data_IF_640412033042
#
_entry.id   IF_640412033042
#
_cell.length_a   1.000
_cell.length_b   1.000
_cell.length_c   1.000
_cell.angle_alpha   90.00
_cell.angle_beta   90.00
_cell.angle_gamma   90.00
#
_symmetry.space_group_name_H-M   'P 1'
#
loop_
_entity.id
_entity.type
_entity.pdbx_description
1 polymer ?
#
# COMPACT_ATOMS: atom_id res chain seq x y z
N UNK A 1 3.17 13.47 41.40
CA UNK A 1 3.61 11.76 41.78
C UNK A 1 3.58 11.29 40.58
N UNK A 2 3.24 11.59 39.23
CA UNK A 2 3.53 10.79 38.24
C UNK A 2 4.89 10.90 37.73
N UNK A 3 5.93 12.02 38.31
CA UNK A 3 7.27 12.25 38.20
C UNK A 3 7.89 11.14 39.23
N UNK A 4 7.95 10.47 39.60
CA UNK A 4 8.52 9.31 40.15
C UNK A 4 8.36 7.86 39.22
N UNK A 5 7.52 7.54 38.63
CA UNK A 5 6.93 6.17 37.87
C UNK A 5 7.58 6.12 36.84
N UNK A 6 8.40 7.45 35.52
CA UNK A 6 9.24 7.24 34.23
C UNK A 6 10.34 7.48 34.44
N UNK A 7 10.77 7.87 35.50
CA UNK A 7 12.36 8.31 35.86
C UNK A 7 12.91 6.77 36.28
N UNK A 8 12.27 5.76 36.70
CA UNK A 8 12.24 4.44 36.34
C UNK A 8 12.47 3.40 35.36
N UNK A 9 11.05 3.72 34.25
CA UNK A 9 11.69 3.57 33.03
C UNK A 9 13.39 4.25 32.49
N UNK A 10 13.72 4.58 32.38
CA UNK A 10 15.02 5.06 32.37
C UNK A 10 16.35 3.87 32.80
N UNK A 11 16.14 3.10 33.51
CA UNK A 11 16.55 1.26 34.19
C UNK A 11 16.47 0.77 33.27
N UNK A 12 15.26 1.25 32.16
CA UNK A 12 15.34 -0.28 31.47
C UNK A 12 15.04 -1.39 30.29
N UNK A 13 16.17 -0.12 29.56
CA UNK A 13 16.70 -1.07 28.18
C UNK A 13 17.85 -1.53 28.07
N UNK A 14 19.07 -1.40 28.69
CA UNK A 14 20.16 -1.92 28.55
C UNK A 14 20.65 -3.23 28.75
N UNK A 15 20.23 -4.16 29.92
CA UNK A 15 20.18 -5.19 30.53
C UNK A 15 19.54 -6.56 30.56
N UNK A 16 17.83 -6.48 30.92
CA UNK A 16 17.65 -7.39 32.03
C UNK A 16 16.10 -7.53 31.33
N UNK A 17 15.90 -8.89 30.99
CA UNK A 17 14.23 -9.18 30.35
C UNK A 17 13.34 -9.74 31.73
N UNK A 18 13.61 -9.95 33.04
CA UNK A 18 13.17 -9.25 34.39
C UNK A 18 12.31 -8.01 34.36
N UNK A 19 12.54 -7.10 33.55
CA UNK A 19 12.57 -5.88 33.62
C UNK A 19 10.90 -6.15 32.53
N UNK A 20 10.67 -6.59 31.83
CA UNK A 20 9.33 -6.50 31.16
C UNK A 20 8.50 -7.55 31.75
N UNK A 21 8.84 -8.36 32.39
CA UNK A 21 8.24 -9.33 33.56
C UNK A 21 7.64 -8.08 34.64
N UNK A 22 8.19 -7.25 35.48
CA UNK A 22 7.98 -6.44 36.43
C UNK A 22 6.59 -5.52 35.74
N UNK A 23 7.50 -5.01 34.25
CA UNK A 23 6.44 -4.14 33.66
C UNK A 23 4.88 -4.76 33.50
N UNK A 24 4.64 -6.03 32.95
CA UNK A 24 3.00 -6.68 32.79
C UNK A 24 2.70 -6.95 33.97
N UNK A 25 3.84 -6.84 34.84
CA UNK A 25 2.62 -7.79 36.14
C UNK A 25 2.78 -6.36 37.05
N UNK A 26 3.13 -5.40 37.10
CA UNK A 26 2.49 -3.95 37.12
C UNK A 26 1.55 -3.26 36.05
N UNK A 27 0.84 -3.54 35.45
CA UNK A 27 -0.19 -3.27 34.45
C UNK A 27 -0.68 -4.23 34.60
N UNK A 28 -1.17 -5.74 35.25
CA UNK A 28 -1.78 -6.48 35.36
C UNK A 28 -2.32 -6.26 37.17
N UNK A 29 -1.35 -5.87 37.80
CA UNK A 29 -1.37 -5.52 39.12
C UNK A 29 -2.30 -3.74 39.28
N UNK A 30 -2.51 -3.14 38.63
CA UNK A 30 -2.54 -1.81 38.68
C UNK A 30 -3.45 -1.21 37.55
N UNK A 31 -4.35 -2.84 36.96
CA UNK A 31 -5.35 -1.98 35.63
C UNK A 31 -6.18 -0.98 36.47
N UNK A 32 -6.28 -0.80 37.75
CA UNK A 32 -7.38 -0.17 37.88
C UNK A 32 -7.08 1.43 38.02
N UNK A 33 -5.72 1.82 37.85
CA UNK A 33 -5.22 3.28 38.45
C UNK A 33 -4.91 3.98 36.95
N UNK A 34 -5.18 3.69 35.80
CA UNK A 34 -4.78 4.55 34.61
C UNK A 34 -6.01 5.31 33.92
N UNK A 35 -5.26 6.43 35.02
CA UNK A 35 -6.91 7.71 34.48
C UNK A 35 -5.74 9.36 33.90
N UNK A 36 -4.84 9.09 34.37
CA UNK A 36 -4.04 10.84 34.20
C UNK A 36 -3.21 11.42 33.44
N UNK A 37 -2.80 10.58 32.55
CA UNK A 37 -1.38 11.19 31.92
C UNK A 37 -1.13 10.87 30.15
N UNK A 38 -2.11 10.23 29.50
CA UNK A 38 -1.49 9.29 27.98
C UNK A 38 -0.33 9.86 27.33
N UNK A 39 -0.59 11.33 27.25
CA UNK A 39 0.33 11.85 26.64
C UNK A 39 1.61 12.24 27.01
N UNK A 40 1.97 12.23 28.01
CA UNK A 40 3.45 12.19 28.21
C UNK A 40 4.03 10.95 28.39
N UNK A 41 3.35 9.87 29.21
CA UNK A 41 3.72 8.32 28.71
C UNK A 41 3.69 8.13 27.42
N UNK A 42 3.03 8.54 26.18
CA UNK A 42 3.44 8.14 24.49
C UNK A 42 4.53 8.58 24.16
N UNK A 43 4.62 9.93 24.78
CA UNK A 43 6.18 10.83 24.70
C UNK A 43 7.29 9.49 25.08
N UNK A 44 7.69 9.20 26.74
CA UNK A 44 8.66 8.91 26.76
C UNK A 44 9.12 7.32 26.40
N UNK A 45 7.41 7.24 25.67
CA UNK A 45 7.80 5.36 24.94
C UNK A 45 8.18 5.45 23.74
N UNK A 46 7.96 6.74 22.74
CA UNK A 46 8.56 7.16 22.01
C UNK A 46 10.04 7.84 21.82
N UNK A 47 10.46 8.25 22.94
CA UNK A 47 12.09 8.34 23.22
C UNK A 47 12.83 7.02 23.32
N UNK A 48 11.80 6.27 24.96
CA UNK A 48 13.03 5.03 24.45
C UNK A 48 13.12 4.12 23.96
N UNK A 49 12.43 4.04 22.87
CA UNK A 49 12.25 3.35 21.68
C UNK A 49 13.17 3.71 20.50
N UNK A 50 13.69 5.10 20.72
CA UNK A 50 14.86 5.81 19.57
C UNK A 50 16.39 5.20 20.42
N UNK A 51 16.27 4.89 21.71
CA UNK A 51 17.63 4.80 22.22
C UNK A 51 18.02 2.86 22.22
N UNK A 52 17.22 2.01 21.68
CA UNK A 52 17.13 0.68 21.57
C UNK A 52 18.01 0.07 20.88
N UNK A 53 18.99 -0.41 21.20
CA UNK A 53 20.33 -1.36 20.46
C UNK A 53 19.36 -2.47 19.78
N UNK A 54 19.00 -2.16 18.33
CA UNK A 54 18.19 -3.17 18.07
C UNK A 54 19.09 -4.90 17.74
N UNK A 55 20.55 -4.74 17.93
CA UNK A 55 21.45 -5.79 17.59
C UNK A 55 21.32 -6.86 19.36
N UNK A 56 21.07 -6.28 20.01
CA UNK A 56 21.38 -6.97 21.37
C UNK A 56 20.42 -7.02 22.47
N UNK A 57 18.60 -6.10 21.80
CA UNK A 57 17.49 -6.61 22.41
C UNK A 57 16.35 -7.60 21.98
N UNK A 58 16.27 -8.43 22.76
CA UNK A 58 15.63 -10.02 22.16
C UNK A 58 14.38 -9.43 22.13
N UNK A 59 13.89 -9.28 20.60
CA UNK A 59 12.68 -8.81 20.41
C UNK A 59 11.65 -10.11 20.46
N UNK A 60 11.82 -11.00 20.35
CA UNK A 60 10.84 -12.11 19.80
C UNK A 60 10.49 -12.35 21.33
N UNK A 61 11.21 -12.41 22.63
CA UNK A 61 11.13 -12.31 23.61
C UNK A 61 10.08 -11.34 24.07
N UNK A 62 10.45 -10.43 23.52
CA UNK A 62 9.47 -8.90 24.45
C UNK A 62 7.90 -9.21 23.68
N UNK A 63 8.06 -9.29 22.22
CA UNK A 63 7.25 -9.92 21.37
C UNK A 63 5.94 -10.96 21.99
N UNK A 64 6.47 -12.37 22.38
CA UNK A 64 5.67 -13.20 22.58
C UNK A 64 5.07 -12.51 24.27
N UNK A 65 5.72 -11.89 25.16
CA UNK A 65 5.37 -11.62 26.20
C UNK A 65 4.36 -10.39 26.20
N UNK A 66 4.31 -9.69 25.06
CA UNK A 66 3.44 -8.77 24.94
C UNK A 66 2.01 -9.35 24.34
N UNK A 67 2.19 -10.19 23.47
CA UNK A 67 1.25 -10.94 23.16
C UNK A 67 -0.13 -11.58 24.19
N UNK A 68 1.12 -12.34 25.06
CA UNK A 68 0.12 -13.09 26.69
C UNK A 68 -0.30 -11.98 27.18
N UNK A 69 0.13 -10.93 27.53
CA UNK A 69 -0.43 -9.61 27.88
C UNK A 69 -1.59 -8.71 27.41
N UNK A 70 -1.54 -8.87 26.39
CA UNK A 70 -3.08 -8.45 25.38
C UNK A 70 -3.74 -8.96 25.76
N UNK A 71 -3.69 -10.62 25.45
CA UNK A 71 -4.60 -11.59 25.62
C UNK A 71 -4.85 -12.26 26.91
N UNK A 72 -4.12 -11.60 27.74
CA UNK A 72 -4.67 -12.23 29.16
C UNK A 72 -5.75 -10.67 29.76
N UNK A 73 -5.76 -9.75 28.66
CA UNK A 73 -7.22 -8.47 29.38
C UNK A 73 -8.54 -8.93 28.93
N UNK A 74 -9.55 -8.92 29.80
CA UNK A 74 -11.04 -9.77 29.57
C UNK A 74 -11.77 -7.94 29.63
N UNK A 75 -11.97 -7.46 28.55
CA UNK A 75 -12.80 -6.44 28.54
C UNK A 75 -14.49 -6.61 29.00
N UNK A 76 -14.77 -5.68 30.02
CA UNK A 76 -16.11 -5.39 30.49
C UNK A 76 -17.11 -4.31 29.33
N UNK A 77 -18.44 -4.80 29.39
CA UNK A 77 -19.06 -4.23 28.66
C UNK A 77 -19.27 -2.58 29.56
N UNK A 78 -18.92 -1.80 28.58
CA UNK A 78 -19.43 -0.29 28.95
C UNK A 78 -20.44 0.18 29.85
N UNK A 79 -20.34 0.95 30.51
CA UNK A 79 -21.23 1.31 31.71
C UNK A 79 -21.01 2.52 31.59
N UNK A 80 -22.47 3.55 31.52
CA UNK A 80 -22.41 4.41 31.10
C UNK A 80 -21.89 5.84 31.38
N UNK A 81 -20.54 6.20 31.11
CA UNK A 81 -20.13 7.48 31.82
C UNK A 81 -18.75 6.75 32.23
N UNK A 82 -18.13 5.69 32.42
CA UNK A 82 -16.79 5.04 32.79
C UNK A 82 -16.20 4.39 31.66
N UNK A 83 -15.04 4.58 30.90
CA UNK A 83 -14.40 3.87 30.22
C UNK A 83 -13.88 3.02 31.35
N UNK A 84 -14.03 1.71 30.81
CA UNK A 84 -13.33 0.73 31.79
C UNK A 84 -11.54 0.87 31.40
N UNK A 85 -10.85 0.18 32.62
CA UNK A 85 -9.24 0.64 32.52
C UNK A 85 -8.91 -0.66 31.76
N UNK A 86 -9.56 -1.56 31.34
CA UNK A 86 -9.27 -2.98 30.42
C UNK A 86 -9.20 -2.30 29.24
N UNK A 87 -9.84 -1.17 28.39
CA UNK A 87 -9.75 -0.71 27.32
C UNK A 87 -8.68 0.37 27.33
N UNK A 88 -8.49 0.58 28.31
CA UNK A 88 -7.26 2.09 28.69
C UNK A 88 -6.03 1.45 28.19
N UNK A 89 -5.41 0.01 29.23
CA UNK A 89 -4.12 -0.66 29.22
C UNK A 89 -4.66 -1.18 27.40
N UNK A 90 -5.55 -1.83 26.57
CA UNK A 90 -5.04 -2.43 25.64
C UNK A 90 -4.86 -1.31 24.26
N UNK A 91 -5.76 0.22 24.55
CA UNK A 91 -4.75 1.29 24.24
C UNK A 91 -3.59 1.62 24.27
N UNK A 92 -3.53 1.08 25.50
CA UNK A 92 -1.79 1.98 25.95
C UNK A 92 -0.91 0.73 24.91
N UNK A 93 -1.24 -1.06 24.62
CA UNK A 93 -0.63 -1.68 23.92
C UNK A 93 -0.84 -1.72 22.72
N UNK A 94 -1.38 -0.60 22.14
CA UNK A 94 -2.01 -0.77 21.30
C UNK A 94 -0.70 0.46 20.76
N UNK A 95 -0.09 1.50 21.68
CA UNK A 95 0.34 2.17 21.20
C UNK A 95 2.19 1.92 21.33
N UNK A 96 2.44 0.91 22.35
CA UNK A 96 3.74 0.19 21.84
C UNK A 96 3.92 -0.55 21.20
N UNK A 97 2.32 -1.44 20.73
CA UNK A 97 2.94 -2.13 19.23
C UNK A 97 3.30 -1.07 18.03
N UNK A 98 2.65 0.31 18.29
CA UNK A 98 2.74 1.35 16.89
C UNK A 98 4.15 1.61 16.77
N UNK A 99 4.70 1.63 18.27
CA UNK A 99 6.45 2.36 18.37
C UNK A 99 7.91 1.29 17.60
N UNK A 100 6.97 -0.18 17.99
CA UNK A 100 7.42 -1.06 17.84
C UNK A 100 7.26 -1.41 15.85
N UNK A 101 6.56 -1.06 15.28
CA UNK A 101 6.06 -0.61 13.97
C UNK A 101 7.64 0.28 13.67
N UNK A 102 7.57 1.39 13.88
CA UNK A 102 8.58 2.45 13.08
C UNK A 102 9.57 2.18 13.99
N UNK A 103 10.67 1.10 14.21
CA UNK A 103 11.77 0.31 14.43
C UNK A 103 11.99 -0.30 13.41
N UNK A 104 10.99 -0.46 12.35
CA UNK A 104 11.15 -1.72 11.07
C UNK A 104 12.00 -3.54 11.78
N UNK A 105 11.26 -3.47 12.63
CA UNK A 105 12.30 -5.33 12.66
C UNK A 105 11.76 -6.43 11.94
N UNK A 106 11.99 -7.27 12.00
CA UNK A 106 11.94 -8.12 11.58
C UNK A 106 10.67 -8.48 11.30
N UNK A 107 9.98 -9.07 9.91
CA UNK A 107 8.47 -9.18 9.87
C UNK A 107 7.86 -10.66 10.42
N UNK A 108 8.46 -11.20 10.59
CA UNK A 108 8.29 -12.31 11.66
C UNK A 108 7.34 -12.09 12.91
N UNK A 109 8.46 -11.06 13.46
CA UNK A 109 7.94 -10.94 15.41
C UNK A 109 6.33 -9.75 15.18
N UNK A 110 6.47 -9.38 13.56
CA UNK A 110 5.26 -8.85 13.57
C UNK A 110 4.16 -9.63 13.23
N UNK A 111 3.87 -10.41 12.43
CA UNK A 111 3.21 -11.64 11.76
C UNK A 111 2.99 -12.26 13.16
N UNK A 112 3.59 -12.58 14.42
CA UNK A 112 3.83 -13.12 15.50
C UNK A 112 2.19 -12.76 16.14
N UNK A 113 2.74 -11.28 16.43
CA UNK A 113 1.68 -10.24 16.79
C UNK A 113 -0.19 -10.51 16.33
N UNK A 114 0.66 -9.95 14.76
CA UNK A 114 -0.94 -10.01 14.55
C UNK A 114 -1.43 -11.38 14.41
N UNK A 115 -1.18 -12.43 14.58
CA UNK A 115 -1.50 -13.45 14.40
C UNK A 115 -2.11 -14.51 15.84
N UNK A 116 -1.35 -13.64 16.73
CA UNK A 116 -1.82 -14.37 18.01
C UNK A 116 -2.45 -13.38 19.04
N UNK A 117 -2.33 -12.40 18.70
CA UNK A 117 -3.38 -11.45 19.63
C UNK A 117 -5.09 -11.73 19.04
N UNK A 118 -6.09 -12.24 20.08
CA UNK A 118 -7.28 -12.67 19.59
C UNK A 118 -8.19 -11.35 18.90
N UNK A 119 -7.93 -10.49 19.51
CA UNK A 119 -8.91 -8.83 19.45
C UNK A 119 -7.76 -7.78 19.29
N UNK A 120 -7.13 -7.62 18.13
CA UNK A 120 -6.49 -6.86 17.79
C UNK A 120 -6.60 -5.99 17.36
N UNK A 121 -6.29 -4.28 18.28
CA UNK A 121 -7.22 -2.94 17.53
C UNK A 121 -7.20 -3.28 15.95
N UNK A 122 -8.18 -2.38 15.18
CA UNK A 122 -8.47 -2.08 13.85
C UNK A 122 -7.22 -1.32 13.12
N UNK A 123 -6.95 -0.36 14.07
CA UNK A 123 -5.99 0.65 13.91
C UNK A 123 -4.39 -0.23 13.68
N UNK A 124 -3.99 -0.55 14.89
CA UNK A 124 -2.60 -1.32 14.95
C UNK A 124 -2.49 -2.27 13.94
N UNK A 125 -3.66 -2.69 13.49
CA UNK A 125 -3.77 -4.33 12.84
C UNK A 125 -3.66 -3.56 11.33
N UNK A 126 -4.26 -2.47 10.81
CA UNK A 126 -4.02 -2.01 9.64
C UNK A 126 -2.25 -1.60 9.19
N UNK A 127 -1.94 -0.83 10.70
CA UNK A 127 -0.63 -0.31 10.74
C UNK A 127 0.51 -2.08 10.10
N UNK A 128 0.08 -2.39 10.81
CA UNK A 128 1.18 -4.00 10.85
C UNK A 128 0.66 -4.33 9.10
N UNK A 129 -0.52 -4.30 8.62
CA UNK A 129 -0.40 -4.72 7.49
C UNK A 129 0.07 -3.92 6.21
N UNK A 130 -0.14 -2.68 7.02
CA UNK A 130 0.66 -1.60 5.31
C UNK A 130 1.93 -1.35 5.67
N UNK A 131 2.83 -1.20 6.44
CA UNK A 131 4.08 -1.15 7.22
C UNK A 131 4.73 -1.95 7.18
N UNK A 132 4.24 -3.50 7.59
CA UNK A 132 5.34 -4.26 7.23
C UNK A 132 4.85 -5.47 6.22
N UNK A 133 3.53 -6.02 6.01
CA UNK A 133 3.25 -6.94 5.36
C UNK A 133 2.81 -6.17 3.72
N UNK A 134 3.15 -4.67 3.73
CA UNK A 134 2.73 -4.00 2.87
C UNK A 134 1.48 -4.35 2.18
N UNK A 135 0.65 -4.62 2.56
CA UNK A 135 -0.79 -4.25 1.85
C UNK A 135 -1.63 -3.36 2.28
N UNK A 136 -2.18 -2.81 0.99
CA UNK A 136 -3.02 -2.01 0.37
C UNK A 136 -4.28 -2.32 0.43
N UNK A 137 -5.28 -1.96 1.57
CA UNK A 137 -6.38 -2.15 1.28
C UNK A 137 -7.03 -1.57 0.31
N UNK A 138 -8.21 -1.43 -0.34
CA UNK A 138 -8.79 -1.05 -1.15
C UNK A 138 -9.32 0.35 -0.67
N UNK A 139 -9.21 1.44 -1.52
CA UNK A 139 -9.63 2.51 -0.90
C UNK A 139 -10.66 3.58 -2.18
N UNK A 140 -11.00 4.06 -1.82
CA UNK A 140 -11.27 5.33 -3.03
C UNK A 140 -11.09 6.87 -2.51
N UNK A 141 -11.24 7.91 -3.44
CA UNK A 141 -10.40 8.87 -3.37
C UNK A 141 -11.28 9.86 -4.32
N UNK A 142 -12.14 10.62 -3.35
CA UNK A 142 -12.81 11.76 -4.29
C UNK A 142 -12.13 13.28 -3.96
N UNK A 143 -12.20 14.01 -4.72
CA UNK A 143 -11.57 15.88 -4.74
C UNK A 143 -13.21 16.55 -4.38
N UNK A 144 -12.94 17.03 -3.55
CA UNK A 144 -13.96 18.09 -3.29
C UNK A 144 -13.24 19.30 -2.74
N UNK A 145 -13.66 20.65 -3.22
CA UNK A 145 -13.34 22.18 -3.21
C UNK A 145 -11.52 22.18 -3.07
N UNK A 146 -10.67 21.19 -3.08
CA UNK A 146 -9.09 21.20 -3.00
C UNK A 146 -8.96 20.07 -2.04
N UNK A 147 -10.16 19.60 -1.76
CA UNK A 147 -9.55 18.56 -0.54
C UNK A 147 -9.44 17.02 -0.99
N UNK A 148 -9.04 16.37 -0.20
CA UNK A 148 -9.27 14.66 -0.82
C UNK A 148 -10.26 13.93 0.37
N UNK A 149 -10.90 12.91 -0.21
CA UNK A 149 -11.74 12.67 1.04
C UNK A 149 -11.74 10.92 0.81
N UNK A 150 -11.39 10.26 1.21
CA UNK A 150 -10.65 9.25 1.52
C UNK A 150 -11.97 8.02 2.34
N UNK A 151 -11.85 7.08 1.31
CA UNK A 151 -12.83 6.34 1.54
C UNK A 151 -12.07 4.58 1.92
N UNK A 152 -12.38 3.96 2.95
CA UNK A 152 -12.02 2.18 2.94
C UNK A 152 -13.29 1.35 2.32
N UNK A 153 -12.90 0.71 1.36
CA UNK A 153 -14.15 0.16 0.56
C UNK A 153 -14.01 -1.30 1.36
N UNK A 154 -13.28 -1.91 2.19
CA UNK A 154 -13.45 -2.55 3.45
C UNK A 154 -14.40 -2.53 4.40
N UNK A 155 -13.53 -1.48 4.82
CA UNK A 155 -14.17 -1.34 6.30
C UNK A 155 -14.40 0.45 7.14
N UNK A 156 -15.13 0.95 5.80
CA UNK A 156 -15.90 2.36 6.81
C UNK A 156 -15.35 3.20 7.05
N UNK A 157 -13.77 2.73 7.25
CA UNK A 157 -12.88 4.10 7.70
C UNK A 157 -13.07 5.34 6.42
N UNK A 158 -12.54 6.24 7.34
CA UNK A 158 -12.91 7.86 6.34
C UNK A 158 -11.71 8.95 7.04
N UNK A 159 -11.42 9.44 6.24
CA UNK A 159 -10.51 10.48 6.39
C UNK A 159 -10.48 11.78 5.70
N UNK A 160 -9.92 13.03 5.57
CA UNK A 160 -9.97 14.07 4.61
C UNK A 160 -8.30 14.54 5.10
N UNK A 161 -7.95 15.38 3.90
CA UNK A 161 -7.06 15.98 4.18
C UNK A 161 -6.68 17.27 3.27
N UNK A 162 -6.12 18.26 3.05
CA UNK A 162 -5.52 18.69 2.13
C UNK A 162 -4.23 19.10 1.36
N UNK A 163 -3.20 17.97 2.27
CA UNK A 163 -2.01 17.71 2.01
C UNK A 163 -1.45 16.49 1.30
N UNK A 164 -1.13 16.62 0.30
CA UNK A 164 -0.86 15.27 -0.44
C UNK A 164 0.21 14.38 0.10
N UNK A 165 1.12 15.41 0.91
CA UNK A 165 2.60 14.19 1.40
C UNK A 165 1.34 13.65 2.59
N UNK A 166 1.01 14.05 3.37
CA UNK A 166 0.07 13.54 4.44
C UNK A 166 -0.68 12.30 4.22
N UNK A 167 -1.47 12.81 2.73
CA UNK A 167 -2.59 11.63 2.29
C UNK A 167 -1.51 10.60 2.18
N UNK A 168 -0.35 10.22 1.14
CA UNK A 168 0.07 9.10 0.60
C UNK A 168 0.98 8.74 1.55
N UNK A 169 1.79 9.45 2.59
CA UNK A 169 2.17 9.11 4.02
C UNK A 169 1.54 7.54 4.73
N UNK A 170 -0.04 8.47 4.92
CA UNK A 170 -1.11 7.46 5.51
C UNK A 170 -1.25 6.53 4.72
N UNK A 171 -1.99 6.27 3.37
CA UNK A 171 -1.89 5.20 2.46
C UNK A 171 -0.60 4.15 2.10
N UNK A 172 0.23 4.66 2.35
CA UNK A 172 1.32 3.91 2.19
C UNK A 172 2.47 4.31 3.45
N UNK A 173 2.23 4.08 4.18
CA UNK A 173 3.39 4.65 5.28
C UNK A 173 5.00 3.58 5.20
N UNK A 174 5.09 2.77 4.73
CA UNK A 174 6.18 2.25 4.30
C UNK A 174 6.96 3.19 3.02
N UNK A 175 7.61 3.84 2.88
CA UNK A 175 8.14 4.43 2.09
C UNK A 175 9.57 3.82 0.70
N UNK A 176 9.43 2.45 0.90
CA UNK A 176 10.33 1.42 0.28
C UNK A 176 9.73 0.42 -0.40
N UNK A 177 7.92 0.97 -0.30
CA UNK A 177 7.12 0.09 -1.13
C UNK A 177 6.51 0.23 -2.45
N UNK A 178 7.52 -0.64 -3.36
CA UNK A 178 7.69 -0.51 -4.79
C UNK A 178 6.74 -1.63 -5.24
N UNK A 179 6.58 -1.01 -6.61
CA UNK A 179 5.69 -1.90 -7.95
C UNK A 179 5.98 -1.80 -8.71
N UNK A 180 5.91 -2.97 -9.60
CA UNK A 180 6.40 -2.68 -10.98
C UNK A 180 5.21 -3.55 -12.33
N UNK A 181 5.36 -2.68 -13.28
CA UNK A 181 5.30 -2.50 -14.10
C UNK A 181 5.46 -3.10 -15.47
N UNK A 182 5.14 -3.90 -16.33
CA UNK A 182 5.45 -4.36 -17.45
C UNK A 182 4.87 -3.90 -18.68
N UNK A 183 5.39 -3.06 -19.77
CA UNK A 183 4.49 -2.40 -20.90
C UNK A 183 5.77 -2.63 -21.50
N UNK A 184 5.15 -2.23 -23.46
CA UNK A 184 6.34 -2.11 -24.35
C UNK A 184 7.49 -1.31 -24.45
N UNK A 185 8.32 -1.16 -24.83
CA UNK A 185 9.23 0.50 -24.66
C UNK A 185 8.69 1.32 -25.33
N UNK A 186 8.31 1.50 -26.14
CA UNK A 186 7.80 2.29 -27.02
C UNK A 186 6.70 3.44 -26.37
N UNK A 187 5.78 2.13 -25.40
CA UNK A 187 4.54 2.84 -24.46
C UNK A 187 5.13 3.57 -23.88
N UNK A 188 6.46 3.09 -22.81
CA UNK A 188 6.74 3.96 -21.92
C UNK A 188 7.41 5.65 -22.29
N UNK A 189 7.85 5.04 -23.47
CA UNK A 189 8.32 6.58 -24.30
C UNK A 189 7.25 7.32 -24.63
N UNK A 190 6.38 7.14 -24.83
CA UNK A 190 5.02 8.13 -25.33
C UNK A 190 4.77 8.27 -24.19
N UNK A 191 4.86 7.72 -22.99
CA UNK A 191 4.11 8.13 -21.61
C UNK A 191 4.93 9.09 -21.30
N UNK A 192 6.37 8.87 -21.16
CA UNK A 192 7.52 9.86 -20.78
C UNK A 192 7.25 11.26 -21.40
N UNK A 193 7.32 11.07 -22.64
CA UNK A 193 6.88 12.09 -23.78
C UNK A 193 5.86 13.05 -23.15
N UNK A 194 4.64 12.43 -23.33
CA UNK A 194 3.36 12.81 -22.90
C UNK A 194 2.80 13.16 -21.42
N UNK A 195 3.75 13.03 -20.77
CA UNK A 195 3.48 13.37 -19.13
C UNK A 195 2.59 12.66 -18.67
N UNK A 196 2.42 11.11 -19.26
CA UNK A 196 1.30 11.08 -18.87
C UNK A 196 1.12 9.12 -18.47
N UNK A 197 0.00 9.00 -17.86
CA UNK A 197 0.22 6.71 -17.44
C UNK A 197 -1.15 6.83 -18.60
N UNK A 198 -0.74 5.57 -19.18
CA UNK A 198 -1.64 4.88 -20.60
C UNK A 198 -2.31 4.15 -19.43
N UNK A 199 -3.69 4.40 -19.37
CA UNK A 199 -4.80 2.43 -18.84
C UNK A 199 -6.06 2.48 -19.72
N UNK A 200 -6.17 1.49 -19.04
CA UNK A 200 -7.37 0.27 -20.16
C UNK A 200 -8.70 0.34 -19.12
N UNK A 201 -9.38 -0.02 -20.37
CA UNK A 201 -11.10 -0.22 -19.76
C UNK A 201 -10.79 -1.99 -19.72
N UNK A 202 -11.37 -2.37 -18.49
CA UNK A 202 -11.14 -3.23 -17.93
C UNK A 202 -11.75 -4.58 -18.77
N UNK A 203 -12.36 -4.51 -19.78
CA UNK A 203 -12.96 -5.40 -21.03
C UNK A 203 -11.91 -5.91 -21.80
N UNK A 204 -10.76 -5.76 -21.35
CA UNK A 204 -9.28 -6.48 -22.48
C UNK A 204 -9.29 -7.28 -21.69
N UNK A 205 -9.82 -7.50 -20.00
CA UNK A 205 -9.12 -8.33 -19.20
C UNK A 205 -9.36 -9.52 -19.59
N UNK A 206 -8.85 -10.88 -18.92
CA UNK A 206 -9.21 -12.08 -19.01
C UNK A 206 -10.30 -12.57 -18.15
N UNK A 207 -9.95 -12.15 -17.04
CA UNK A 207 -10.97 -12.76 -15.95
C UNK A 207 -12.44 -12.18 -16.78
N UNK A 208 -13.12 -13.00 -16.48
CA UNK A 208 -14.57 -13.12 -16.73
C UNK A 208 -15.44 -12.46 -15.85
N UNK A 209 -14.87 -11.58 -14.74
CA UNK A 209 -15.30 -10.59 -14.17
C UNK A 209 -15.21 -9.38 -14.30
N UNK A 210 -14.05 -9.63 -14.82
CA UNK A 210 -13.37 -7.94 -15.44
C UNK A 210 -13.89 -7.41 -16.53
N UNK A 211 -14.63 -8.51 -17.46
CA UNK A 211 -14.93 -8.00 -18.96
C UNK A 211 -16.25 -8.11 -19.08
N UNK A 212 -16.74 -7.98 -17.74
CA UNK A 212 -18.48 -7.82 -17.57
C UNK A 212 -18.93 -5.99 -17.61
N UNK A 213 -17.71 -5.23 -17.10
CA UNK A 213 -18.00 -4.29 -16.72
C UNK A 213 -18.26 -3.61 -18.20
N UNK A 214 -19.58 -2.44 -18.06
CA UNK A 214 -20.15 -1.77 -19.44
C UNK A 214 -19.34 -0.66 -19.68
N UNK A 215 -18.70 -0.90 -21.18
CA UNK A 215 -17.60 0.62 -21.75
C UNK A 215 -18.34 1.96 -21.27
N UNK A 216 -19.91 2.07 -21.23
CA UNK A 216 -20.75 3.66 -20.51
C UNK A 216 -20.01 3.82 -19.01
N UNK A 217 -19.47 3.22 -18.04
CA UNK A 217 -19.30 3.48 -17.10
C UNK A 217 -17.87 4.51 -17.25
N UNK A 218 -17.45 4.65 -17.87
CA UNK A 218 -16.08 5.25 -18.08
C UNK A 218 -14.87 4.81 -17.06
N UNK A 219 -14.41 3.88 -16.77
CA UNK A 219 -13.28 3.77 -15.98
C UNK A 219 -12.25 2.33 -16.37
N UNK A 220 -10.92 3.34 -16.26
CA UNK A 220 -9.76 2.65 -16.99
C UNK A 220 -9.28 2.46 -15.71
N UNK A 221 -8.51 0.98 -16.10
CA UNK A 221 -7.68 0.53 -14.90
C UNK A 221 -6.14 0.13 -15.20
N UNK A 222 -4.72 0.48 -14.46
CA UNK A 222 -4.03 -0.12 -14.86
C UNK A 222 -3.25 -0.77 -13.64
N UNK A 223 -2.77 -1.97 -14.17
CA UNK A 223 -2.07 -3.11 -12.99
C UNK A 223 -0.68 -3.12 -12.75
N UNK A 224 -0.63 -3.10 -11.62
CA UNK A 224 1.21 -3.32 -11.60
C UNK A 224 1.38 -4.77 -10.49
N UNK A 225 2.55 -5.00 -10.47
CA UNK A 225 2.87 -5.92 -10.00
C UNK A 225 3.21 -6.11 -8.49
N UNK A 226 3.17 -6.07 -7.24
CA UNK A 226 3.50 -6.22 -5.94
C UNK A 226 4.89 -6.97 -5.93
N UNK A 227 5.47 -7.97 -6.65
CA UNK A 227 6.52 -8.31 -6.24
C UNK A 227 7.33 -7.85 -7.50
N UNK A 228 8.99 -7.66 -7.51
CA UNK A 228 9.98 -7.46 -8.19
C UNK A 228 10.61 -8.51 -8.85
N UNK A 229 10.23 -9.75 -7.78
CA UNK A 229 10.75 -10.98 -8.11
C UNK A 229 10.10 -11.67 -9.36
N UNK A 230 10.56 -12.82 -10.52
CA UNK A 230 10.75 -13.23 -11.51
C UNK A 230 9.30 -14.30 -11.35
N UNK A 231 9.45 -15.06 -10.38
CA UNK A 231 7.93 -15.78 -10.49
C UNK A 231 6.64 -15.45 -11.11
N UNK A 232 6.66 -14.11 -10.70
CA UNK A 232 5.20 -13.53 -11.19
C UNK A 232 5.21 -13.69 -12.42
N UNK A 233 5.32 -14.78 -13.75
CA UNK A 233 5.55 -14.47 -14.79
C UNK A 233 3.78 -14.14 -15.54
N UNK A 234 3.18 -13.66 -15.16
CA UNK A 234 1.43 -13.51 -15.64
C UNK A 234 1.51 -11.77 -15.91
N UNK A 235 1.91 -11.27 -14.96
CA UNK A 235 2.20 -9.84 -15.08
C UNK A 235 2.61 -9.46 -16.81
N UNK A 236 3.22 -10.61 -17.27
CA UNK A 236 3.97 -10.37 -18.53
C UNK A 236 2.86 -10.90 -19.44
N UNK A 237 1.66 -11.14 -19.43
CA UNK A 237 0.45 -11.66 -20.23
C UNK A 237 -0.28 -10.18 -20.77
N UNK A 238 -0.60 -9.50 -19.66
CA UNK A 238 -1.68 -8.65 -19.73
C UNK A 238 -0.97 -7.07 -20.29
N UNK A 239 -0.50 -7.17 -21.37
CA UNK A 239 -0.49 -6.09 -21.91
C UNK A 239 -0.44 -5.45 -24.08
N UNK A 240 -1.50 -4.94 -24.00
CA UNK A 240 -1.95 -4.13 -24.95
C UNK A 240 -1.04 -4.62 -26.61
N UNK A 241 -1.79 -4.96 -27.70
CA UNK A 241 -1.86 -4.89 -28.95
C UNK A 241 -0.71 -5.32 -29.56
N UNK A 242 -1.12 -6.03 -30.28
CA UNK A 242 0.09 -6.55 -31.45
C UNK A 242 0.31 -5.59 -32.70
N UNK A 243 1.36 -5.34 -32.23
CA UNK A 243 1.86 -4.21 -33.61
C UNK A 243 3.17 -4.90 -34.37
N UNK A 244 2.81 -4.86 -35.75
CA UNK A 244 4.21 -5.60 -36.95
C UNK A 244 5.61 -4.65 -36.70
N UNK A 245 6.35 -5.75 -37.01
CA UNK A 245 8.02 -5.69 -37.05
C UNK A 245 8.43 -4.49 -37.18
N UNK A 246 8.80 -4.38 -35.84
CA UNK A 246 10.44 -3.38 -35.67
C UNK A 246 10.81 -3.59 -34.55
N UNK A 247 12.51 -4.00 -35.30
CA UNK A 247 13.36 -4.42 -33.98
C UNK A 247 13.00 -4.26 -32.58
N UNK A 248 12.66 -2.68 -32.05
CA UNK A 248 12.82 -2.43 -31.29
C UNK A 248 11.58 -1.91 -30.66
N UNK A 249 10.48 -1.92 -31.24
CA UNK A 249 9.10 -1.34 -31.12
C UNK A 249 8.37 -2.44 -30.32
N UNK A 250 8.74 -3.91 -30.10
CA UNK A 250 8.13 -5.04 -29.31
C UNK A 250 9.12 -5.45 -28.46
N UNK A 251 10.23 -4.67 -27.71
CA UNK A 251 10.61 -4.77 -26.65
C UNK A 251 9.49 -4.60 -25.38
N UNK A 252 9.40 -5.94 -24.56
CA UNK A 252 8.65 -5.15 -23.23
C UNK A 252 9.58 -4.91 -22.14
N UNK A 253 9.77 -4.08 -21.66
CA UNK A 253 9.93 -3.64 -20.00
C UNK A 253 9.42 -3.31 -18.80
N UNK A 254 10.24 -4.30 -17.66
CA UNK A 254 9.33 -3.65 -16.32
C UNK A 254 10.08 -2.43 -15.63
N UNK A 255 9.23 -2.23 -15.64
CA UNK A 255 9.65 -0.64 -14.98
C UNK A 255 8.99 -0.27 -13.31
N UNK A 256 10.19 -0.12 -12.56
CA UNK A 256 9.93 -0.27 -10.73
C UNK A 256 9.43 0.83 -10.41
N UNK A 257 8.31 1.73 -9.93
CA UNK A 257 7.72 2.92 -9.29
C UNK A 257 7.80 2.68 -7.68
N UNK A 258 7.94 3.84 -6.96
CA UNK A 258 8.10 4.01 -5.74
C UNK A 258 6.60 4.02 -5.79
N UNK A 259 5.48 3.34 -5.15
CA UNK A 259 4.09 2.67 -4.89
C UNK A 259 4.10 4.35 -4.27
N UNK A 260 4.33 5.10 -3.11
CA UNK A 260 3.78 6.90 -2.81
C UNK A 260 4.21 7.76 -3.74
N UNK A 261 5.23 7.54 -4.28
CA UNK A 261 5.08 8.99 -5.74
C UNK A 261 4.41 8.53 -7.11
N UNK A 262 4.20 7.21 -7.06
CA UNK A 262 3.28 7.08 -8.16
C UNK A 262 2.17 7.79 -7.63
N UNK A 263 1.50 7.54 -6.54
CA UNK A 263 0.39 8.17 -6.06
C UNK A 263 0.15 9.55 -5.75
N UNK A 264 1.11 10.12 -5.47
CA UNK A 264 1.57 11.04 -5.25
C UNK A 264 1.32 12.18 -6.77
N UNK A 265 2.17 11.29 -7.40
CA UNK A 265 1.98 12.34 -8.69
C UNK A 265 0.15 12.24 -9.81
N UNK A 266 -0.40 11.03 -9.47
CA UNK A 266 -1.38 11.01 -9.92
C UNK A 266 -2.47 11.90 -8.96
N UNK A 267 -2.22 11.66 -7.87
CA UNK A 267 -3.75 12.69 -7.47
C UNK A 267 -2.79 14.37 -7.09
N UNK A 268 -1.67 14.71 -7.42
CA UNK A 268 -1.49 15.76 -7.43
C UNK A 268 -2.00 17.25 -8.25
N UNK A 269 -2.28 16.90 -9.53
CA UNK A 269 -3.33 17.69 -10.28
C UNK A 269 -4.62 18.19 -9.72
N UNK A 270 -5.22 17.38 -9.03
CA UNK A 270 -6.45 17.10 -8.04
C UNK A 270 -7.50 17.47 -9.08
N UNK A 271 -8.25 16.74 -9.72
CA UNK A 271 -8.69 16.66 -10.88
C UNK A 271 -10.33 15.78 -10.63
N UNK A 272 -11.18 16.86 -10.37
CA UNK A 272 -12.39 16.56 -9.48
C UNK A 272 -13.27 15.80 -10.52
N UNK A 273 -12.95 15.79 -11.57
CA UNK A 273 -14.06 15.21 -12.61
C UNK A 273 -13.27 13.03 -12.60
N UNK A 274 -12.60 13.14 -11.47
CA UNK A 274 -11.88 11.76 -11.34
C UNK A 274 -12.54 11.30 -9.87
N UNK A 275 -13.07 10.06 -9.76
CA UNK A 275 -13.23 9.38 -8.35
C UNK A 275 -11.65 8.23 -8.72
N UNK A 276 -10.63 7.92 -7.93
CA UNK A 276 -9.74 7.65 -8.06
C UNK A 276 -9.76 6.26 -6.94
N UNK A 277 -9.46 4.72 -7.00
CA UNK A 277 -9.60 3.48 -6.55
C UNK A 277 -7.89 3.23 -6.65
N UNK A 278 -7.54 2.56 -5.24
CA UNK A 278 -6.44 1.83 -5.33
C UNK A 278 -6.37 1.29 -4.04
N UNK A 279 -5.17 -0.09 -4.44
CA UNK A 279 -5.88 -1.73 -4.26
C UNK A 279 -4.86 -2.50 -4.43
N UNK A 280 -4.73 -3.90 -3.42
CA UNK A 280 -3.89 -4.65 -3.90
C UNK A 280 -5.68 -5.68 -3.65
N UNK A 281 -5.00 -6.35 -4.75
CA UNK A 281 -6.05 -7.94 -5.30
C UNK A 281 -6.66 -8.59 -4.29
N UNK A 282 -7.76 -8.56 -3.91
CA UNK A 282 -7.76 -10.18 -2.76
C UNK A 282 -8.06 -11.19 -3.47
N UNK A 283 -7.63 -12.59 -3.11
CA UNK A 283 -8.14 -14.05 -3.94
C UNK A 283 -9.02 -14.14 -3.11
N UNK A 284 -10.28 -14.71 -3.74
CA UNK A 284 -11.67 -15.07 -3.18
C UNK A 284 -11.96 -16.67 -4.27
N UNK A 285 -12.42 -17.38 -3.16
CA UNK A 285 -12.78 -18.82 -3.79
C UNK A 285 -14.03 -18.80 -5.18
N UNK A 286 -13.98 -19.66 -5.73
CA UNK A 286 -15.11 -19.63 -6.84
C UNK A 286 -16.17 -18.55 -6.26
N UNK A 287 -16.50 -17.69 -6.61
CA UNK A 287 -17.82 -16.55 -6.00
C UNK A 287 -17.98 -16.93 -7.80
N UNK A 288 -19.78 -17.29 -7.09
CA UNK A 288 -20.83 -17.15 -7.82
C UNK A 288 -21.52 -15.80 -7.75
N UNK A 289 -21.78 -15.27 -8.57
CA UNK A 289 -22.51 -14.42 -8.94
C UNK A 289 -21.85 -12.68 -9.33
N UNK A 290 -22.29 -12.38 -10.68
CA UNK A 290 -21.99 -10.82 -10.79
C UNK A 290 -22.50 -10.02 -9.81
N UNK A 291 -21.60 -8.97 -9.25
CA UNK A 291 -21.70 -7.73 -9.39
C UNK A 291 -21.26 -6.26 -9.76
N UNK A 292 -22.28 -5.60 -10.28
CA UNK A 292 -21.77 -4.45 -11.17
C UNK A 292 -21.10 -3.19 -10.46
N UNK A 293 -19.70 -3.45 -9.51
CA UNK A 293 -19.72 -2.75 -8.16
C UNK A 293 -18.10 -2.79 -8.56
N UNK A 294 -17.46 -1.29 -8.71
CA UNK A 294 -15.92 -1.13 -8.90
C UNK A 294 -15.11 -2.26 -7.51
N UNK A 295 -15.55 -2.23 -6.79
CA UNK A 295 -14.84 -2.76 -5.82
C UNK A 295 -14.60 -4.29 -6.15
N UNK A 296 -15.45 -5.05 -7.25
CA UNK A 296 -15.14 -6.57 -7.65
C UNK A 296 -13.68 -6.36 -8.70
N UNK A 297 -13.33 -5.14 -8.82
CA UNK A 297 -12.13 -4.72 -9.65
C UNK A 297 -10.89 -5.46 -8.49
N UNK A 298 -11.22 -5.55 -6.94
CA UNK A 298 -10.14 -5.85 -6.40
C UNK A 298 -10.17 -6.97 -5.97
N UNK A 299 -11.08 -8.17 -6.16
CA UNK A 299 -11.00 -9.42 -6.05
C UNK A 299 -10.65 -10.22 -7.11
N UNK A 300 -10.28 -11.25 -6.74
CA UNK A 300 -9.90 -12.37 -8.26
C UNK A 300 -9.70 -13.54 -7.71
N UNK A 301 -10.35 -14.78 -8.93
CA UNK A 301 -10.62 -16.12 -8.28
C UNK A 301 -8.75 -16.53 -7.78
N UNK A 302 -9.39 -17.62 -6.55
CA UNK A 302 -7.97 -18.19 -6.40
C UNK A 302 -6.80 -18.91 -7.49
N UNK A 303 -7.60 -19.33 -8.75
CA UNK A 303 -6.54 -19.68 -9.77
C UNK A 303 -5.86 -18.86 -10.20
N UNK A 304 -5.95 -17.84 -10.09
CA UNK A 304 -4.96 -16.57 -10.21
C UNK A 304 -4.15 -15.90 -8.93
N UNK A 305 -3.82 -17.06 -7.80
CA UNK A 305 -3.34 -16.13 -6.65
C UNK A 305 -1.67 -15.85 -6.87
N UNK A 306 -0.54 -16.76 -7.70
CA UNK A 306 -0.24 -16.01 -8.09
C UNK A 306 0.31 -14.87 -8.76
N UNK A 307 -0.67 -14.16 -9.17
CA UNK A 307 -0.39 -12.52 -9.67
C UNK A 307 -0.84 -11.79 -8.38
N UNK A 308 0.45 -12.03 -7.67
CA UNK A 308 0.27 -10.48 -6.69
C UNK A 308 0.30 -9.07 -7.06
N UNK A 309 -1.19 -8.02 -7.28
CA UNK A 309 -1.44 -7.70 -7.59
C UNK A 309 -1.33 -6.34 -6.99
N UNK A 310 -1.27 -4.85 -7.54
CA UNK A 310 -1.26 -3.95 -7.01
C UNK A 310 -2.48 -3.06 -8.11
N UNK A 311 -3.33 -2.42 -7.97
CA UNK A 311 -4.55 -2.15 -8.67
C UNK A 311 -4.79 -0.39 -8.51
N UNK A 312 -4.57 0.47 -9.91
CA UNK A 312 -4.88 1.59 -9.89
C UNK A 312 -6.26 1.84 -10.70
N UNK A 313 -7.27 2.21 -10.55
CA UNK A 313 -8.65 2.49 -11.42
C UNK A 313 -8.79 4.39 -10.84
N UNK A 314 -9.36 4.54 -12.22
CA UNK A 314 -10.02 5.50 -12.63
C UNK A 314 -11.15 5.70 -12.95
N UNK A 315 -12.31 6.41 -12.56
CA UNK A 315 -13.45 6.41 -12.93
C UNK A 315 -13.81 7.81 -13.61
N UNK A 316 -14.04 8.84 -14.66
CA UNK A 316 -14.49 9.97 -14.78
C UNK A 316 -16.18 10.20 -14.71
N UNK A 317 -16.34 11.09 -13.82
CA UNK A 317 -17.60 11.45 -13.44
C UNK A 317 -18.06 13.21 -13.66
N UNK A 318 -17.30 13.45 -14.51
CA UNK A 318 -17.49 14.97 -15.14
C UNK A 318 -18.57 14.44 -16.25
N UNK A 319 -19.03 15.76 -16.71
CA UNK A 319 -20.16 15.84 -17.43
C UNK A 319 -20.08 15.64 -19.05
N UNK A 320 -18.68 16.38 -19.56
CA UNK A 320 -18.31 16.16 -20.57
C UNK A 320 -18.02 14.69 -21.19
N UNK A 321 -17.68 14.73 -22.84
CA UNK A 321 -17.10 13.61 -22.80
C UNK A 321 -15.51 13.69 -22.30
N UNK A 322 -14.78 12.66 -22.56
CA UNK A 322 -13.44 12.17 -21.37
C UNK A 322 -12.54 13.48 -22.69
N UNK A 323 -11.76 14.12 -22.36
CA UNK A 323 -10.80 14.57 -22.91
C UNK A 323 -9.29 14.45 -24.03
N UNK A 324 -9.25 12.77 -23.84
CA UNK A 324 -8.24 12.14 -24.04
C UNK A 324 -8.44 10.78 -24.62
N UNK A 325 -9.79 10.56 -24.92
CA UNK A 325 -10.05 9.38 -25.61
C UNK A 325 -9.71 9.12 -26.96
N UNK A 326 -8.54 8.72 -27.29
CA UNK A 326 -7.85 8.86 -29.20
C UNK A 326 -7.69 7.29 -28.62
N UNK A 327 -8.19 6.36 -29.18
CA UNK A 327 -8.24 5.20 -30.21
C UNK A 327 -9.32 4.42 -30.89
N UNK A 328 -9.75 3.98 -31.94
CA UNK A 328 -10.44 3.90 -32.63
C UNK A 328 -12.18 3.59 -31.56
N UNK A 329 -12.67 4.59 -32.86
CA UNK A 329 -14.02 5.21 -32.23
C UNK A 329 -15.08 3.98 -32.03
N UNK A 330 -15.01 2.16 -32.66
CA UNK A 330 -16.15 1.41 -32.25
C UNK A 330 -16.05 0.90 -30.42
N UNK A 331 -14.25 1.17 -29.60
CA UNK A 331 -14.08 0.65 -28.32
C UNK A 331 -13.29 1.92 -28.03
N UNK A 332 -13.62 2.63 -27.16
CA UNK A 332 -13.06 3.55 -26.12
C UNK A 332 -12.05 2.77 -24.73
N UNK A 333 -11.13 1.97 -25.30
CA UNK A 333 -10.41 1.20 -24.45
C UNK A 333 -9.20 1.62 -23.90
N UNK A 334 -8.74 2.85 -24.21
CA UNK A 334 -7.63 3.30 -23.52
C UNK A 334 -7.54 4.71 -23.19
N UNK A 335 -7.15 4.88 -21.98
CA UNK A 335 -6.78 6.30 -21.41
C UNK A 335 -5.89 6.81 -21.10
N UNK A 336 -5.03 8.04 -21.15
CA UNK A 336 -3.60 8.83 -20.92
C UNK A 336 -4.59 9.67 -19.46
N UNK A 337 -3.78 9.04 -18.13
CA UNK A 337 -4.12 9.88 -17.14
C UNK A 337 -2.72 10.85 -17.17
N UNK A 338 -2.99 11.97 -16.86
CA UNK A 338 -2.28 13.34 -17.15
C UNK A 338 -1.34 13.22 -15.91
N UNK A 339 -0.17 13.53 -15.92
CA UNK A 339 0.64 13.20 -14.60
C UNK A 339 1.97 14.57 -15.10
N UNK A 340 2.57 14.19 -13.38
CA UNK A 340 3.79 15.34 -13.66
C UNK A 340 5.57 14.82 -13.64
N UNK A 341 6.36 15.55 -14.53
CA UNK A 341 6.92 14.98 -14.98
C UNK A 341 8.23 14.00 -14.09
N UNK A 342 7.83 14.65 -12.65
CA UNK A 342 8.88 13.80 -11.67
C UNK A 342 8.63 12.63 -11.69
N UNK A 343 7.41 11.95 -12.07
CA UNK A 343 7.38 10.61 -12.16
C UNK A 343 8.45 9.86 -12.95
N UNK A 344 8.49 10.09 -13.53
CA UNK A 344 9.75 9.41 -14.93
C UNK A 344 10.98 9.59 -14.87
N UNK A 345 11.55 10.84 -13.87
CA UNK A 345 12.66 11.07 -13.76
C UNK A 345 13.76 10.30 -12.36
N UNK A 346 12.39 9.53 -11.68
CA UNK A 346 13.04 8.52 -11.05
C UNK A 346 12.87 7.16 -11.04
N UNK A 347 12.02 7.10 -12.49
CA UNK A 347 11.82 5.68 -13.17
C UNK A 347 13.10 4.85 -13.37
N UNK A 348 13.57 3.60 -12.63
CA UNK A 348 14.65 2.38 -13.47
C UNK A 348 13.81 1.50 -14.11
N UNK A 349 14.54 1.08 -14.25
CA UNK A 349 14.19 -0.08 -15.69
C UNK A 349 15.12 -1.54 -14.18
N UNK A 350 13.99 -3.10 -14.56
CA UNK A 350 14.83 -3.69 -13.72
C UNK A 350 15.92 -4.16 -15.08
N UNK A 351 17.27 -4.28 -14.17
CA UNK A 351 18.48 -4.98 -14.73
C UNK A 351 18.24 -6.49 -15.72
N UNK A 352 17.12 -7.27 -15.16
CA UNK A 352 16.69 -8.47 -15.82
C UNK A 352 15.45 -7.74 -16.88
N UNK A 353 15.75 -7.41 -17.57
CA UNK A 353 14.97 -6.94 -18.74
C UNK A 353 14.79 -8.30 -19.73
N UNK A 354 13.53 -8.25 -19.43
CA UNK A 354 12.69 -9.71 -20.02
C UNK A 354 12.05 -9.52 -21.46
N UNK A 355 12.08 -10.61 -22.49
CA UNK A 355 11.20 -10.46 -23.97
C UNK A 355 10.37 -11.50 -24.00
N UNK A 356 9.32 -11.48 -24.50
CA UNK A 356 8.51 -12.71 -24.64
C UNK A 356 8.61 -13.52 -26.50
N UNK A 357 9.52 -14.17 -26.54
CA UNK A 357 8.85 -15.63 -25.47
C UNK A 357 10.03 -15.96 -24.56
N UNK A 358 11.23 -16.35 -25.23
CA UNK A 358 12.25 -16.52 -24.94
C UNK A 358 13.86 -16.49 -24.96
N UNK A 359 14.06 -14.98 -25.37
CA UNK A 359 15.60 -14.95 -25.82
C UNK A 359 16.01 -13.58 -24.43
N UNK A 360 17.44 -13.74 -23.82
CA UNK A 360 17.73 -12.64 -23.37
C UNK A 360 18.38 -11.95 -24.39
N UNK A 361 18.02 -10.31 -23.78
CA UNK A 361 18.69 -9.66 -25.13
C UNK A 361 20.06 -9.73 -24.72
N UNK A 362 21.15 -8.89 -26.15
CA UNK A 362 22.37 -8.89 -25.76
C UNK A 362 22.57 -8.26 -25.50
N UNK A 363 23.90 -7.83 -24.55
CA UNK A 363 24.05 -6.46 -23.83
C UNK A 363 24.24 -5.32 -24.89
N UNK A 364 24.44 -5.18 -25.53
CA UNK A 364 24.33 -3.98 -26.69
C UNK A 364 23.08 -3.43 -26.53
N UNK A 365 22.18 -4.08 -26.85
CA UNK A 365 20.39 -3.97 -26.63
C UNK A 365 20.53 -3.52 -25.22
N UNK A 366 20.80 -4.46 -24.26
CA UNK A 366 20.35 -3.38 -23.17
C UNK A 366 20.73 -2.18 -22.71
N UNK A 367 21.95 -2.14 -23.25
CA UNK A 367 22.90 -0.80 -22.99
C UNK A 367 22.21 0.67 -24.46
N UNK A 368 21.70 -0.01 -25.02
CA UNK A 368 20.99 0.63 -26.02
C UNK A 368 19.67 1.36 -25.17
N UNK A 369 18.37 0.32 -25.02
CA UNK A 369 17.10 1.04 -23.98
C UNK A 369 17.82 1.80 -23.07
N UNK A 370 18.79 1.26 -22.36
CA UNK A 370 19.03 2.48 -21.06
C UNK A 370 19.66 3.82 -21.64
N UNK A 371 20.34 3.45 -22.78
CA UNK A 371 20.51 5.19 -22.78
C UNK A 371 19.33 5.91 -23.86
N UNK A 372 18.76 5.42 -24.39
CA UNK A 372 17.16 5.80 -24.63
C UNK A 372 16.43 6.13 -24.18
N UNK A 373 16.38 5.49 -22.90
CA UNK A 373 15.11 6.03 -21.68
C UNK A 373 16.19 7.54 -20.94
N UNK A 374 17.43 6.90 -20.47
CA UNK A 374 17.92 7.99 -19.66
C UNK A 374 17.84 9.59 -20.98
N UNK A 375 18.02 9.54 -22.49
CA UNK A 375 17.89 10.47 -23.00
C UNK A 375 16.62 11.11 -22.96
N UNK A 376 15.70 10.12 -22.99
CA UNK A 376 14.26 10.55 -22.86
C UNK A 376 14.02 11.41 -21.52
N UNK A 377 14.49 10.82 -20.25
CA UNK A 377 14.58 11.55 -19.03
C UNK A 377 14.79 12.46 -19.07
N UNK A 378 16.04 12.76 -19.55
CA UNK A 378 17.21 14.34 -19.58
C UNK A 378 16.26 15.46 -20.02
N UNK A 379 15.21 15.07 -21.03
CA UNK A 379 14.33 15.71 -21.56
C UNK A 379 13.23 16.40 -21.15
N UNK A 380 12.60 15.68 -19.85
CA UNK A 380 11.64 16.60 -18.83
C UNK A 380 11.99 16.68 -17.88
#
# INVERSE_FOLDING_TARGET
MIYNNLLYLQNFIVEDITIWQKFTEFLINNKDYYYSDMIIEKLIFENLFEYIDKNNFKFDFFIDNLILLYNSIIEKPYKDGIIPNETLIHRFLDNVILALIDLKLDENLYKNIYDNITYLNYFVKNAIKGNIFNDFPPVKITIKNGEYFVYDLENNFRFETNDIDDLVKRLVPNDFNNVSRILKFQYLLNDINNETLTMSHPYIFEDKNECLYSLDKKVYMACFSKTIDKDNAYAWWKIYGITPDDNLENIKVRIIFNKRDLLKNILLKKDKNFEYYFGDIKYIGDKKEKNDDIKDFFEKSTSFKFEREFRILIKYIGIDEIPNDKYNDKYKIFFKLDLDNKLYKSITLDNKLSFDPYRNLEGKHKEAIKHILKEAQDKI
#
